data_IF_856355854035
#
_entry.id   IF_856355854035
#
_cell.length_a   1.000
_cell.length_b   1.000
_cell.length_c   1.000
_cell.angle_alpha   90.00
_cell.angle_beta   90.00
_cell.angle_gamma   90.00
#
_symmetry.space_group_name_H-M   'P 1'
#
loop_
_entity.id
_entity.type
_entity.pdbx_description
1 polymer ?
#
# COMPACT_ATOMS: atom_id res chain seq x y z
N UNK A 1 -19.59 4.38 -21.89
CA UNK A 1 -19.63 5.31 -21.24
C UNK A 1 -18.53 5.89 -20.38
N UNK A 2 -16.82 6.59 -21.00
CA UNK A 2 -15.94 7.16 -20.07
C UNK A 2 -15.98 7.11 -18.47
N UNK A 3 -15.98 6.14 -17.95
CA UNK A 3 -16.26 5.95 -16.62
C UNK A 3 -15.08 7.33 -16.29
N UNK A 4 -15.21 8.35 -15.73
CA UNK A 4 -14.65 9.06 -15.06
C UNK A 4 -13.62 8.93 -14.21
N UNK A 5 -12.71 8.28 -13.81
CA UNK A 5 -11.95 7.48 -13.04
C UNK A 5 -11.15 8.94 -13.14
N UNK A 6 -11.10 9.35 -11.66
CA UNK A 6 -10.76 9.99 -10.88
C UNK A 6 -9.16 9.65 -10.09
N UNK A 7 -8.17 9.56 -10.94
CA UNK A 7 -6.95 8.81 -10.24
C UNK A 7 -7.11 9.26 -8.60
N UNK A 8 -6.65 7.98 -7.48
CA UNK A 8 -7.04 8.69 -6.03
C UNK A 8 -5.98 9.35 -5.84
N UNK A 9 -4.91 9.81 -6.54
CA UNK A 9 -4.09 10.74 -6.40
C UNK A 9 -4.43 12.50 -6.55
N UNK A 10 -5.53 12.47 -8.02
CA UNK A 10 -5.94 13.54 -7.74
C UNK A 10 -6.72 13.88 -6.56
N UNK A 11 -7.31 13.30 -5.81
CA UNK A 11 -7.84 13.43 -4.39
C UNK A 11 -7.38 13.76 -3.38
N UNK A 12 -6.23 12.82 -3.20
CA UNK A 12 -4.86 13.01 -1.78
C UNK A 12 -4.22 14.35 -1.89
N UNK A 13 -4.12 14.67 -3.27
CA UNK A 13 -3.33 15.91 -3.39
C UNK A 13 -4.03 16.91 -2.82
N UNK A 14 -5.46 16.89 -2.61
CA UNK A 14 -6.21 18.34 -2.18
C UNK A 14 -6.91 17.69 -0.49
N UNK A 15 -5.78 16.84 0.60
CA UNK A 15 -5.94 16.54 1.78
C UNK A 15 -4.60 16.59 2.18
N UNK A 16 -3.72 17.16 2.90
CA UNK A 16 -2.51 17.50 3.14
C UNK A 16 -2.46 17.07 4.52
N UNK A 17 -3.74 17.36 5.14
CA UNK A 17 -4.16 17.22 6.75
C UNK A 17 -4.27 15.69 6.84
N UNK A 18 -4.63 14.97 5.98
CA UNK A 18 -4.69 13.59 6.44
C UNK A 18 -4.29 12.74 7.44
N UNK A 19 -4.68 12.35 8.17
CA UNK A 19 -3.51 11.61 9.03
C UNK A 19 -3.88 9.89 9.39
N UNK A 20 -4.79 9.53 8.88
CA UNK A 20 -4.87 8.02 8.34
C UNK A 20 -5.91 7.73 7.20
N UNK A 21 -5.24 6.57 6.74
CA UNK A 21 -5.45 6.69 4.80
C UNK A 21 -6.37 5.11 5.35
N UNK A 22 -7.12 4.44 4.95
CA UNK A 22 -8.08 3.26 4.50
C UNK A 22 -8.40 3.24 2.82
N UNK A 23 -7.53 2.42 2.15
CA UNK A 23 -7.83 1.82 0.65
C UNK A 23 -8.27 0.49 1.01
N UNK A 24 -9.43 0.07 0.79
CA UNK A 24 -10.35 -1.12 0.79
C UNK A 24 -10.44 -1.52 -0.87
N UNK A 25 -9.84 -2.95 -1.06
CA UNK A 25 -10.43 -3.30 -2.33
C UNK A 25 -11.67 -4.55 -2.15
N UNK A 26 -12.93 -3.80 -2.83
CA UNK A 26 -14.41 -4.03 -3.10
C UNK A 26 -14.20 -5.08 -4.17
N UNK A 27 -13.42 -5.27 -5.23
CA UNK A 27 -13.24 -5.63 -6.60
C UNK A 27 -12.14 -6.67 -7.01
N UNK A 28 -12.03 -6.81 -8.36
CA UNK A 28 -10.33 -7.41 -9.16
C UNK A 28 -10.38 -6.54 -9.57
N UNK A 29 -10.65 -5.45 -10.20
CA UNK A 29 -10.52 -4.49 -11.01
C UNK A 29 -9.55 -3.59 -10.38
N UNK A 30 -8.76 -3.11 -11.40
CA UNK A 30 -7.26 -1.99 -11.15
C UNK A 30 -8.14 -0.66 -11.16
N UNK A 31 -8.29 -0.12 -9.66
CA UNK A 31 -8.78 1.23 -10.13
C UNK A 31 -7.46 2.33 -9.28
N UNK A 32 -6.78 1.74 -8.53
CA UNK A 32 -4.99 2.64 -8.40
C UNK A 32 -4.25 2.68 -9.81
N UNK A 33 -4.67 4.16 -10.59
CA UNK A 33 -3.38 4.35 -11.59
C UNK A 33 -2.17 5.37 -11.29
N UNK A 34 -0.87 4.76 -12.11
CA UNK A 34 0.00 6.23 -11.46
C UNK A 34 -0.95 7.22 -12.32
N UNK A 35 -0.38 8.41 -11.34
CA UNK A 35 -0.40 10.28 -11.87
C UNK A 35 0.73 10.87 -11.03
N UNK A 36 1.14 11.68 -11.63
CA UNK A 36 1.88 12.39 -11.33
C UNK A 36 1.69 13.18 -10.17
N UNK A 37 2.34 13.43 -8.77
CA UNK A 37 2.53 13.97 -7.79
C UNK A 37 3.06 15.16 -7.99
N UNK A 38 1.88 16.20 -8.10
CA UNK A 38 2.71 17.79 -8.32
C UNK A 38 3.48 18.12 -7.04
N UNK A 39 3.52 18.30 -5.94
CA UNK A 39 3.87 18.22 -4.43
C UNK A 39 5.03 17.47 -4.29
N UNK A 40 6.33 17.80 -3.91
CA UNK A 40 7.17 17.07 -2.81
C UNK A 40 5.89 16.32 -1.99
N UNK A 41 5.65 15.64 -1.33
CA UNK A 41 4.86 14.60 -0.40
C UNK A 41 3.80 15.39 -0.20
N UNK A 42 2.19 14.95 -1.13
CA UNK A 42 1.37 15.81 -0.71
C UNK A 42 0.48 14.83 0.38
N UNK A 43 0.94 14.06 0.89
CA UNK A 43 0.19 13.43 2.06
C UNK A 43 1.06 13.74 3.47
N UNK A 44 1.85 15.29 3.42
CA UNK A 44 2.89 15.26 4.63
C UNK A 44 2.68 15.05 5.76
N UNK A 45 0.93 15.26 6.54
CA UNK A 45 0.44 14.30 7.69
C UNK A 45 0.48 13.17 7.86
N UNK A 46 -0.08 12.23 6.63
CA UNK A 46 -0.53 10.94 6.67
C UNK A 46 0.58 9.86 7.45
N UNK A 47 -0.01 9.56 8.39
CA UNK A 47 0.85 8.72 10.08
C UNK A 47 0.36 7.31 10.09
N UNK A 48 -0.77 6.73 9.37
CA UNK A 48 -1.28 5.69 9.10
C UNK A 48 -2.09 5.57 7.91
N UNK A 49 -1.40 4.52 7.02
CA UNK A 49 -1.92 3.55 6.13
C UNK A 49 -2.22 1.82 6.15
N UNK A 50 -3.56 1.78 5.65
CA UNK A 50 -3.99 0.45 5.50
C UNK A 50 -4.19 0.33 4.51
N UNK A 51 -3.68 -0.68 3.39
CA UNK A 51 -3.84 -1.37 2.55
C UNK A 51 -5.15 -2.80 2.18
N UNK A 52 -6.47 -2.80 2.57
CA UNK A 52 -7.07 -3.77 3.00
C UNK A 52 -7.63 -4.62 1.60
N UNK A 53 -7.77 -6.58 1.91
CA UNK A 53 -8.39 -6.85 0.75
C UNK A 53 -7.87 -6.93 -0.60
N UNK A 54 -5.90 -6.80 -0.93
CA UNK A 54 -5.91 -6.26 -2.13
C UNK A 54 -5.81 -7.59 -3.03
N UNK A 55 -6.44 -7.78 -3.86
CA UNK A 55 -6.15 -8.75 -5.14
C UNK A 55 -5.23 -9.45 -5.30
N UNK A 56 -4.97 -10.89 -5.19
CA UNK A 56 -3.24 -11.23 -4.98
C UNK A 56 -2.65 -11.38 -6.72
N UNK A 57 -3.23 -10.69 -7.35
CA UNK A 57 -2.89 -10.06 -8.97
C UNK A 57 -2.12 -8.88 -9.17
N UNK A 58 -2.38 -7.85 -7.44
CA UNK A 58 -2.00 -6.76 -7.72
C UNK A 58 -0.80 -6.58 -7.35
N UNK A 59 0.49 -5.90 -7.84
CA UNK A 59 1.76 -5.91 -7.59
C UNK A 59 2.21 -5.13 -6.11
N UNK A 60 2.51 -5.61 -4.90
CA UNK A 60 3.14 -4.73 -4.12
C UNK A 60 3.46 -3.52 -4.13
N UNK A 61 4.53 -3.30 -5.41
CA UNK A 61 5.15 -2.15 -5.55
C UNK A 61 4.87 -1.29 -5.81
N UNK A 62 3.12 -0.95 -5.90
CA UNK A 62 2.13 0.36 -5.96
C UNK A 62 2.49 0.78 -4.29
N UNK A 63 2.62 0.35 -4.06
CA UNK A 63 2.55 1.13 -2.28
C UNK A 63 3.81 1.56 -2.08
N UNK A 64 4.76 1.45 -2.74
CA UNK A 64 5.90 2.71 -2.65
C UNK A 64 5.56 3.90 -2.63
N UNK A 65 4.57 3.82 -3.75
CA UNK A 65 4.39 5.29 -4.73
C UNK A 65 3.67 6.20 -3.64
N UNK A 66 2.78 5.50 -3.11
CA UNK A 66 2.17 5.93 -1.57
C UNK A 66 3.25 6.29 -0.40
N UNK A 67 3.62 5.80 0.36
CA UNK A 67 5.31 5.74 0.87
C UNK A 67 6.25 7.22 0.45
N UNK A 68 6.14 7.43 -0.81
CA UNK A 68 7.10 8.58 -1.61
C UNK A 68 6.47 9.81 -1.20
N UNK A 69 4.76 9.54 -1.32
CA UNK A 69 3.96 11.18 -1.10
C UNK A 69 3.71 10.94 0.17
N UNK A 70 3.69 10.26 1.46
CA UNK A 70 3.55 10.61 2.53
C UNK A 70 4.57 10.48 3.61
N UNK A 71 5.65 11.82 4.05
CA UNK A 71 6.68 11.61 4.36
C UNK A 71 6.92 11.64 5.80
N UNK A 72 5.52 11.71 6.50
CA UNK A 72 5.31 11.28 7.82
C UNK A 72 4.73 9.74 8.38
N UNK A 73 4.53 9.20 7.17
CA UNK A 73 4.32 7.73 7.31
C UNK A 73 4.57 7.06 8.54
N UNK A 74 4.01 6.36 9.44
CA UNK A 74 4.59 5.81 10.88
C UNK A 74 4.11 3.93 10.44
N UNK A 75 3.52 4.13 10.30
CA UNK A 75 2.78 2.24 10.03
C UNK A 75 2.23 2.24 8.81
N UNK A 76 2.62 1.35 7.71
CA UNK A 76 2.21 0.79 6.51
C UNK A 76 1.61 -0.93 7.05
N UNK A 77 0.47 -1.11 6.82
CA UNK A 77 -0.19 -2.33 6.95
C UNK A 77 -1.14 -2.07 5.40
N UNK A 78 -0.71 -3.49 5.21
CA UNK A 78 -1.08 -4.59 4.06
C UNK A 78 -1.74 -6.05 4.17
N UNK A 79 -3.12 -6.05 3.52
CA UNK A 79 -3.56 -7.15 3.44
C UNK A 79 -4.07 -7.67 2.08
N UNK A 80 -3.23 -8.86 1.78
CA UNK A 80 -3.55 -9.53 0.25
C UNK A 80 -4.66 -10.81 0.46
N UNK A 81 -5.63 -10.15 -0.14
CA UNK A 81 -6.92 -11.33 0.16
C UNK A 81 -6.33 -12.75 -0.72
N UNK A 82 -5.67 -13.54 0.10
CA UNK A 82 -5.70 -14.84 -0.79
C UNK A 82 -6.06 -15.36 -1.43
N UNK A 83 -7.71 -15.49 -0.51
CA UNK A 83 -9.19 -16.53 -0.67
C UNK A 83 -10.16 -15.68 -2.26
N UNK A 84 -9.59 -14.61 -2.33
CA UNK A 84 -10.47 -13.88 -3.55
C UNK A 84 -9.89 -14.43 -5.00
N UNK A 85 -8.42 -15.39 -5.02
CA UNK A 85 -8.41 -16.43 -5.93
C UNK A 85 -7.24 -16.93 -6.48
N UNK A 86 -6.60 -18.09 -6.77
CA UNK A 86 -5.56 -18.22 -7.43
C UNK A 86 -5.73 -18.59 -8.88
N UNK A 87 -6.83 -18.04 -9.21
CA UNK A 87 -6.91 -17.87 -10.43
C UNK A 87 -6.74 -17.20 -11.74
N UNK A 88 -6.30 -16.14 -11.23
CA UNK A 88 -5.74 -14.91 -11.41
C UNK A 88 -4.27 -15.08 -12.28
N UNK A 89 -3.42 -14.89 -12.86
CA UNK A 89 -2.24 -14.72 -13.23
C UNK A 89 -1.64 -13.56 -13.10
N UNK A 90 -0.63 -13.28 -11.69
CA UNK A 90 0.22 -12.16 -11.43
C UNK A 90 -0.15 -10.90 -12.19
N UNK A 91 -0.78 -9.57 -12.22
CA UNK A 91 -1.31 -8.88 -12.42
C UNK A 91 0.09 -8.36 -13.29
N UNK A 92 0.08 -7.57 -14.44
CA UNK A 92 1.29 -6.70 -15.09
C UNK A 92 2.27 -6.05 -14.46
N UNK A 93 3.16 -5.82 -14.15
CA UNK A 93 3.72 -4.75 -13.00
C UNK A 93 3.34 -3.47 -13.96
N UNK A 94 2.78 -2.64 -13.28
CA UNK A 94 2.99 -1.41 -13.58
C UNK A 94 4.09 -0.77 -12.89
N UNK A 95 5.26 0.13 -13.96
CA UNK A 95 5.97 1.51 -13.93
C UNK A 95 5.35 2.21 -13.14
N UNK A 96 6.02 2.50 -12.07
CA UNK A 96 5.80 3.89 -11.01
C UNK A 96 6.88 4.25 -11.30
N UNK A 97 6.08 5.81 -11.16
CA UNK A 97 7.45 6.81 -11.32
C UNK A 97 7.80 7.28 -9.79
N UNK A 98 8.77 6.14 -9.65
CA UNK A 98 9.43 6.47 -8.15
C UNK A 98 10.88 6.68 -7.75
N UNK A 99 11.43 7.28 -7.26
CA UNK A 99 12.81 8.18 -6.82
C UNK A 99 13.66 7.09 -6.45
N UNK A 100 15.04 6.73 -7.28
CA UNK A 100 15.42 6.09 -7.39
C UNK A 100 16.43 5.60 -5.70
N UNK A 101 16.88 6.94 -5.25
CA UNK A 101 17.49 7.25 -3.73
C UNK A 101 16.66 7.44 -3.07
N UNK A 102 15.31 7.32 -2.94
CA UNK A 102 14.13 7.62 -1.80
C UNK A 102 14.70 6.98 -0.62
N UNK A 103 14.69 7.54 0.44
CA UNK A 103 14.78 7.54 1.88
C UNK A 103 13.72 7.58 2.85
N UNK A 104 12.82 6.42 3.57
CA UNK A 104 11.65 7.19 4.42
C UNK A 104 12.31 6.92 6.03
N UNK A 105 12.23 8.22 6.18
CA UNK A 105 12.59 8.30 7.38
C UNK A 105 11.80 8.03 8.85
N UNK A 106 10.27 7.79 8.57
CA UNK A 106 8.79 7.81 9.59
C UNK A 106 8.70 6.44 9.77
N UNK A 107 8.91 5.76 8.64
CA UNK A 107 8.61 4.52 8.67
C UNK A 107 8.93 3.33 9.92
N UNK A 108 8.18 3.33 10.41
CA UNK A 108 8.38 2.25 11.85
C UNK A 108 7.95 0.73 11.58
N UNK A 109 6.91 0.57 11.05
CA UNK A 109 6.16 -0.64 11.40
C UNK A 109 5.40 -0.77 9.78
N UNK A 110 5.83 -2.05 9.42
CA UNK A 110 5.28 -2.42 8.19
C UNK A 110 4.34 -4.00 8.59
N UNK A 111 3.69 -4.60 8.22
CA UNK A 111 2.58 -5.44 8.17
C UNK A 111 2.49 -5.90 6.95
N UNK A 112 2.52 -7.49 6.93
CA UNK A 112 1.99 -7.84 5.55
C UNK A 112 1.50 -8.79 5.50
N UNK A 113 -0.17 -9.02 5.44
CA UNK A 113 -0.85 -10.11 5.46
C UNK A 113 -1.32 -11.00 4.41
N UNK A 114 -0.90 -12.21 4.20
CA UNK A 114 -1.30 -12.82 2.74
C UNK A 114 0.34 -12.85 1.66
N UNK A 115 1.11 -12.88 2.98
CA UNK A 115 2.41 -12.89 2.29
C UNK A 115 2.74 -14.35 2.06
N UNK A 116 3.65 -14.64 0.64
CA UNK A 116 3.14 -15.93 0.27
C UNK A 116 5.08 -15.59 -0.18
N UNK A 117 5.73 -16.88 0.45
CA UNK A 117 7.45 -16.71 -0.01
C UNK A 117 7.34 -17.29 -1.06
N UNK A 118 6.68 -18.21 -1.72
CA UNK A 118 7.24 -18.38 -2.80
C UNK A 118 6.61 -17.53 -4.29
N UNK A 119 5.94 -15.74 -3.72
CA UNK A 119 5.85 -14.94 -4.69
C UNK A 119 7.11 -13.94 -4.47
N UNK A 120 7.66 -14.24 -5.38
CA UNK A 120 9.19 -13.41 -5.50
C UNK A 120 8.67 -11.92 -5.57
N UNK A 121 7.57 -11.55 -6.15
CA UNK A 121 7.72 -10.51 -5.42
C UNK A 121 7.22 -9.68 -4.63
N UNK A 122 6.60 -10.42 -3.68
CA UNK A 122 6.58 -10.54 -2.46
C UNK A 122 7.98 -10.10 -1.48
N UNK A 123 8.88 -11.34 -1.46
CA UNK A 123 10.34 -11.00 -1.38
C UNK A 123 10.99 -9.40 -1.85
N UNK A 124 10.94 -9.18 -3.23
CA UNK A 124 11.38 -8.27 -3.68
C UNK A 124 11.01 -6.89 -3.15
N UNK A 125 9.65 -6.47 -3.00
CA UNK A 125 8.60 -5.59 -2.36
C UNK A 125 9.27 -5.78 -0.71
N UNK A 126 9.72 -6.38 -0.08
CA UNK A 126 10.03 -6.50 1.47
C UNK A 126 11.43 -6.31 0.83
N UNK A 127 12.44 -6.66 0.56
CA UNK A 127 13.53 -6.09 0.57
C UNK A 127 13.77 -4.51 0.15
N UNK A 128 13.09 -3.93 -1.01
CA UNK A 128 13.33 -2.65 -1.40
C UNK A 128 12.39 -2.29 -0.40
N UNK A 129 11.84 -2.49 1.10
CA UNK A 129 11.04 -1.80 1.94
C UNK A 129 11.87 -1.82 2.91
N UNK A 130 13.14 -2.64 3.40
CA UNK A 130 14.41 -2.68 4.50
C UNK A 130 15.31 -1.84 3.91
N UNK A 131 15.32 -1.76 2.72
CA UNK A 131 16.43 -0.73 2.03
C UNK A 131 15.96 0.56 1.97
N UNK A 132 14.82 1.28 1.37
CA UNK A 132 14.35 2.38 1.75
C UNK A 132 14.25 2.66 2.86
N UNK A 133 13.04 2.26 3.93
CA UNK A 133 13.19 2.52 5.32
C UNK A 133 14.07 2.52 6.58
N UNK A 134 14.71 3.77 6.52
CA UNK A 134 15.69 3.45 7.67
C UNK A 134 15.30 3.99 9.12
N UNK A 135 14.05 3.63 9.37
CA UNK A 135 13.66 3.94 10.74
C UNK A 135 12.85 2.43 11.06
N UNK A 136 12.44 1.44 9.85
CA UNK A 136 12.07 0.11 10.09
C UNK A 136 12.20 -0.74 11.33
N UNK A 137 11.88 -0.84 12.08
CA UNK A 137 12.04 -1.31 13.29
C UNK A 137 11.18 -2.88 13.21
N UNK A 138 9.80 -2.65 12.98
CA UNK A 138 8.53 -3.81 13.36
C UNK A 138 8.10 -4.30 11.99
N UNK A 139 8.57 -5.44 11.93
CA UNK A 139 8.53 -5.72 10.70
C UNK A 139 7.34 -7.49 11.00
N UNK A 140 6.44 -7.85 10.37
CA UNK A 140 5.41 -8.77 10.25
C UNK A 140 4.63 -9.03 9.09
N UNK A 141 5.11 -10.17 8.99
CA UNK A 141 5.07 -11.19 7.44
C UNK A 141 4.12 -12.31 7.81
N UNK A 142 2.96 -12.57 7.89
CA UNK A 142 2.02 -13.21 7.87
C UNK A 142 1.31 -14.31 6.63
N UNK A 143 1.30 -15.03 6.64
CA UNK A 143 0.40 -16.24 5.83
C UNK A 143 -1.25 -15.88 5.83
N UNK A 144 -1.47 -16.20 6.68
CA UNK A 144 -2.89 -15.92 6.95
C UNK A 144 -3.28 -14.53 7.65
N UNK A 145 -4.68 -14.43 7.62
CA UNK A 145 -5.20 -13.53 8.68
C UNK A 145 -6.01 -12.68 7.68
N UNK A 146 -7.50 -11.89 8.37
CA UNK A 146 -7.73 -10.92 7.78
C UNK A 146 -8.04 -9.52 8.36
N UNK A 147 -8.63 -8.38 7.27
CA UNK A 147 -9.14 -7.49 7.82
C UNK A 147 -10.96 -6.87 8.33
N UNK A 148 -10.52 -6.33 9.46
CA UNK A 148 -11.64 -6.77 10.13
C UNK A 148 -11.90 -4.69 11.08
N UNK A 149 -12.85 -3.94 10.30
CA UNK A 149 -13.82 -3.27 10.93
C UNK A 149 -13.90 -3.16 12.73
N UNK A 150 -13.34 -2.45 13.08
CA UNK A 150 -13.56 -2.11 14.27
C UNK A 150 -14.61 -0.50 14.92
N UNK A 151 -14.85 0.08 13.69
CA UNK A 151 -15.39 1.38 13.34
C UNK A 151 -15.28 1.91 12.02
N UNK A 152 -15.57 3.24 11.91
CA UNK A 152 -15.49 4.08 10.85
C UNK A 152 -13.72 4.43 10.43
N UNK A 153 -12.85 4.22 11.48
CA UNK A 153 -11.25 4.01 11.21
C UNK A 153 -10.37 3.51 12.08
N UNK A 154 -11.04 2.21 12.64
CA UNK A 154 -10.56 1.79 13.65
C UNK A 154 -10.67 0.04 12.71
N UNK A 155 -9.99 -0.34 12.14
CA UNK A 155 -8.86 -1.84 12.08
C UNK A 155 -8.18 -2.56 12.34
N UNK A 156 -8.75 -4.02 12.58
CA UNK A 156 -7.58 -4.60 13.16
C UNK A 156 -7.25 -5.67 11.90
N UNK A 157 -6.04 -5.75 11.97
CA UNK A 157 -5.46 -6.78 11.38
C UNK A 157 -5.86 -8.14 12.24
N UNK A 158 -6.47 -9.08 11.96
CA UNK A 158 -6.41 -10.32 12.86
C UNK A 158 -5.49 -11.84 12.09
N UNK A 159 -4.39 -11.92 12.85
CA UNK A 159 -4.16 -13.36 12.65
C UNK A 159 -4.97 -14.97 13.37
#
# INVERSE_FOLDING_TARGET
>A
MTRNEYPLFNFLNRLPDLDTLVLRFTGPERWVAPAMLHDDAPLRRLRRLLVADMPPSWDLTWTRYLLEAAAALETLHIHVDVAAGTAASPGRRVAWPTAAEFKHRALRELVIVGYRPSEWQHEEFVSLMMSTCVALRDVALLEHGHVRAKGHWDWELMT
#
